data_IF_799574191433
#
_entry.id   IF_799574191433
#
_cell.length_a   1.000
_cell.length_b   1.000
_cell.length_c   1.000
_cell.angle_alpha   90.00
_cell.angle_beta   90.00
_cell.angle_gamma   90.00
#
_symmetry.space_group_name_H-M   'P 1'
#
loop_
_entity.id
_entity.type
_entity.pdbx_description
1 polymer ?
#
# COMPACT_ATOMS: atom_id res chain seq x y z
N UNK A 1 6.05 13.30 4.63
CA UNK A 1 4.85 13.49 5.51
C UNK A 1 5.44 12.61 6.44
N UNK A 2 5.71 12.56 8.20
CA UNK A 2 5.14 11.74 8.71
C UNK A 2 4.08 11.34 8.84
N UNK A 3 3.62 10.06 8.40
CA UNK A 3 1.97 9.96 9.55
C UNK A 3 2.13 10.42 10.35
N UNK A 4 1.20 11.29 11.56
CA UNK A 4 1.09 11.24 12.55
C UNK A 4 0.59 10.34 12.75
N UNK A 5 0.23 9.60 14.36
CA UNK A 5 -0.22 8.30 15.00
C UNK A 5 -1.77 8.76 14.87
N UNK A 6 -2.39 8.27 13.92
CA UNK A 6 -3.65 8.47 13.53
C UNK A 6 -4.96 7.83 14.64
N UNK A 7 -5.15 8.97 15.38
CA UNK A 7 -6.33 8.23 16.71
C UNK A 7 -7.18 7.98 16.11
N UNK A 8 -7.74 6.16 15.93
CA UNK A 8 -9.28 5.66 16.33
C UNK A 8 -10.05 5.91 14.54
N UNK A 9 -9.72 4.69 13.77
CA UNK A 9 -10.57 4.69 12.89
C UNK A 9 -12.64 5.34 13.12
N UNK A 10 -12.66 6.42 12.42
CA UNK A 10 -13.98 6.60 12.71
C UNK A 10 -15.06 5.67 12.78
N UNK A 11 -15.55 5.29 14.03
CA UNK A 11 -16.62 4.33 14.09
C UNK A 11 -17.83 4.56 12.93
N UNK A 12 -17.86 3.97 11.38
CA UNK A 12 -18.27 4.67 10.86
C UNK A 12 -18.39 4.34 9.02
N UNK A 13 -17.24 4.14 8.65
CA UNK A 13 -16.58 3.87 7.12
C UNK A 13 -15.77 2.56 7.39
N UNK A 14 -16.94 1.42 6.53
CA UNK A 14 -16.32 0.55 6.27
C UNK A 14 -15.58 0.14 5.14
N UNK A 15 -13.89 0.24 5.66
CA UNK A 15 -13.05 -0.45 4.13
C UNK A 15 -13.05 -1.86 4.13
N UNK A 16 -12.53 -1.76 2.77
CA UNK A 16 -12.48 -3.37 2.44
C UNK A 16 -11.28 -4.00 3.21
N UNK A 17 -11.74 -5.53 3.60
CA UNK A 17 -11.00 -5.96 4.37
C UNK A 17 -10.09 -7.00 3.39
N UNK A 18 -8.95 -7.67 4.04
CA UNK A 18 -7.81 -8.70 2.79
C UNK A 18 -9.04 -9.75 2.86
N UNK A 19 -10.09 -10.03 3.97
CA UNK A 19 -10.53 -11.55 4.14
C UNK A 19 -11.71 -11.44 3.13
N UNK A 20 -11.78 -9.89 2.37
CA UNK A 20 -12.85 -9.76 1.50
C UNK A 20 -12.83 -9.60 -0.40
N UNK A 21 -11.69 -10.58 0.10
CA UNK A 21 -10.94 -9.91 -1.83
C UNK A 21 -11.00 -11.98 -2.13
N UNK A 22 -11.46 -12.37 -3.22
CA UNK A 22 -11.22 -13.75 -4.23
C UNK A 22 -10.00 -13.93 -3.15
N UNK A 23 -10.00 -15.49 -2.98
CA UNK A 23 -8.80 -16.10 -2.18
C UNK A 23 -7.46 -16.15 -3.41
N UNK A 24 -6.34 -15.71 -2.64
CA UNK A 24 -5.28 -15.79 -3.58
C UNK A 24 -4.90 -14.47 -4.43
N UNK A 25 -6.05 -13.32 -4.99
CA UNK A 25 -5.60 -12.30 -5.20
C UNK A 25 -4.76 -11.34 -4.56
N UNK A 26 -4.64 -10.75 -3.86
CA UNK A 26 -3.66 -10.32 -3.30
C UNK A 26 -2.52 -11.41 -3.08
N UNK A 27 -2.29 -12.16 -2.43
CA UNK A 27 -1.03 -13.26 -3.17
C UNK A 27 -0.43 -13.05 -4.20
N UNK A 28 -1.35 -13.64 -5.32
CA UNK A 28 -0.69 -13.29 -6.62
C UNK A 28 0.04 -11.96 -7.22
N UNK A 29 -0.90 -11.02 -6.86
CA UNK A 29 -0.54 -10.05 -7.19
C UNK A 29 0.95 -9.15 -6.71
N UNK A 30 1.43 -9.94 -5.03
CA UNK A 30 2.34 -9.51 -4.17
C UNK A 30 4.00 -10.46 -5.16
N UNK A 31 2.95 -11.46 -5.12
CA UNK A 31 4.12 -12.65 -5.69
C UNK A 31 4.94 -12.40 -7.04
N UNK A 32 4.59 -11.46 -7.65
CA UNK A 32 4.87 -10.56 -9.14
C UNK A 32 5.71 -10.31 -8.85
N UNK A 33 6.05 -9.17 -7.40
CA UNK A 33 6.61 -8.32 -7.17
C UNK A 33 7.67 -9.23 -6.24
N UNK A 34 7.70 -10.57 -5.89
CA UNK A 34 8.63 -11.21 -5.29
C UNK A 34 8.63 -10.90 -3.86
N UNK A 35 7.09 -10.62 -3.26
CA UNK A 35 6.72 -10.23 -2.07
C UNK A 35 5.73 -11.64 -1.42
N UNK A 36 6.63 -12.24 -0.45
CA UNK A 36 5.31 -13.31 0.22
C UNK A 36 4.82 -13.10 0.80
N UNK A 37 3.53 -13.00 0.79
CA UNK A 37 1.89 -12.78 1.67
C UNK A 37 1.81 -13.72 2.88
N UNK A 38 2.18 -12.93 4.12
CA UNK A 38 1.65 -14.15 4.95
C UNK A 38 0.22 -13.80 6.00
N UNK A 39 -0.24 -14.65 6.38
CA UNK A 39 -1.45 -14.83 6.95
C UNK A 39 -1.22 -15.04 8.34
N UNK A 40 -2.00 -13.83 9.40
CA UNK A 40 -1.83 -14.05 10.55
C UNK A 40 -3.52 -14.80 10.68
N UNK A 41 -3.15 -15.61 11.84
CA UNK A 41 -4.55 -15.85 12.75
C UNK A 41 -5.07 -14.81 13.19
N UNK A 42 -6.69 -14.99 13.74
CA UNK A 42 -7.33 -13.47 13.88
C UNK A 42 -7.10 -13.69 15.55
N UNK A 43 -7.07 -12.52 16.05
CA UNK A 43 -6.56 -12.04 17.14
C UNK A 43 -5.00 -11.95 17.54
N UNK A 44 -4.32 -12.27 16.54
CA UNK A 44 -2.72 -12.23 16.99
C UNK A 44 -1.98 -11.14 16.76
N UNK A 45 -1.15 -10.68 17.19
CA UNK A 45 -0.47 -9.55 17.14
C UNK A 45 -0.10 -9.70 15.58
N UNK A 46 0.25 -8.48 14.54
CA UNK A 46 0.62 -8.49 13.15
C UNK A 46 1.72 -7.97 13.12
N UNK A 47 2.92 -9.33 12.98
CA UNK A 47 4.61 -8.98 12.86
C UNK A 47 5.05 -7.76 11.81
N UNK A 48 5.76 -7.11 12.35
CA UNK A 48 6.20 -5.36 11.33
C UNK A 48 5.14 -4.33 11.60
N UNK A 49 4.07 -4.19 12.32
CA UNK A 49 3.15 -3.76 11.93
C UNK A 49 3.66 -2.26 12.50
N UNK A 50 3.54 -1.36 11.83
CA UNK A 50 3.99 0.43 12.64
C UNK A 50 3.22 0.96 13.68
N UNK A 51 2.24 0.49 13.09
CA UNK A 51 1.10 1.28 14.13
C UNK A 51 0.07 -0.08 14.74
N UNK A 52 0.29 -1.06 14.73
CA UNK A 52 -0.35 -2.21 15.78
C UNK A 52 -1.73 -2.75 14.39
N UNK A 53 -2.24 -4.00 14.57
CA UNK A 53 -3.29 -4.40 14.45
C UNK A 53 -4.50 -3.61 14.27
N UNK A 54 -5.42 -3.44 12.56
CA UNK A 54 -5.65 -4.46 12.09
C UNK A 54 -4.59 -3.92 11.14
N UNK A 55 -3.90 -3.22 11.26
CA UNK A 55 -2.47 -2.63 10.07
C UNK A 55 -1.68 -3.84 9.49
N UNK A 56 -1.47 -3.91 8.15
CA UNK A 56 -0.43 -4.60 7.82
C UNK A 56 0.80 -4.42 8.01
N UNK A 57 2.04 -5.60 8.70
CA UNK A 57 3.05 -5.35 8.94
C UNK A 57 4.28 -5.59 7.44
N UNK A 58 5.72 -5.28 7.78
CA UNK A 58 6.38 -5.68 6.91
C UNK A 58 8.04 -6.48 7.99
N UNK A 59 8.22 -7.09 7.17
CA UNK A 59 9.57 -8.20 7.74
C UNK A 59 10.60 -8.88 6.50
N UNK A 60 11.54 -8.25 6.33
CA UNK A 60 12.17 -8.74 5.21
C UNK A 60 11.59 -8.35 3.65
N UNK A 61 11.19 -9.63 2.99
CA UNK A 61 10.32 -9.12 1.92
C UNK A 61 8.83 -9.61 1.83
N UNK A 62 8.09 -9.92 3.16
CA UNK A 62 6.66 -10.44 3.85
C UNK A 62 6.07 -9.16 4.23
N UNK A 63 5.03 -9.15 3.58
CA UNK A 63 3.61 -8.42 4.05
C UNK A 63 2.72 -8.91 4.92
N UNK A 64 2.83 -8.68 6.33
CA UNK A 64 2.00 -9.73 7.46
C UNK A 64 0.46 -9.21 7.81
N UNK A 65 -0.61 -9.75 7.24
CA UNK A 65 -2.01 -9.75 7.60
C UNK A 65 -2.53 -10.88 8.45
N UNK A 66 -3.55 -10.02 8.71
CA UNK A 66 -5.14 -10.51 9.11
C UNK A 66 -5.99 -10.47 8.56
N UNK A 67 -7.22 -11.23 8.46
CA UNK A 67 -8.32 -11.14 7.62
C UNK A 67 -9.04 -9.85 8.03
N UNK A 68 -8.92 -9.14 8.73
CA UNK A 68 -9.74 -8.01 9.17
C UNK A 68 -9.17 -6.65 8.65
N UNK A 69 -7.15 -7.34 8.40
CA UNK A 69 -6.64 -5.98 7.83
C UNK A 69 -7.25 -4.98 6.76
N UNK A 70 -6.97 -4.29 6.67
CA UNK A 70 -7.43 -3.16 4.96
C UNK A 70 -6.12 -3.38 4.18
N UNK A 71 -7.64 -3.52 3.19
CA UNK A 71 -6.62 -3.65 1.71
C UNK A 71 -5.75 -3.08 1.28
N UNK A 72 -6.01 -1.54 1.71
CA UNK A 72 -4.90 -0.54 1.53
C UNK A 72 -4.07 -0.69 2.14
N UNK A 73 -4.46 -1.16 3.63
CA UNK A 73 -2.70 -1.33 4.24
C UNK A 73 -1.68 -2.19 3.50
N UNK A 74 -2.21 -3.24 3.46
CA UNK A 74 -1.68 -4.68 2.82
C UNK A 74 -1.02 -3.37 1.50
N UNK A 75 -1.56 -3.47 0.76
CA UNK A 75 -0.83 -2.46 -0.76
C UNK A 75 0.10 -1.47 0.05
N UNK A 76 -0.40 -0.80 0.78
CA UNK A 76 0.67 0.51 1.11
C UNK A 76 2.17 -0.14 1.45
N UNK A 77 1.99 -0.85 2.10
CA UNK A 77 3.19 -1.52 2.97
C UNK A 77 4.03 -2.70 1.55
N UNK A 78 3.13 -2.99 1.46
CA UNK A 78 3.39 -3.96 -0.18
C UNK A 78 4.91 -3.03 -1.10
N UNK A 79 3.78 -1.84 -1.21
CA UNK A 79 4.27 -0.74 -2.51
C UNK A 79 5.48 -0.08 -1.29
N UNK A 80 5.85 0.06 0.00
CA UNK A 80 7.01 0.47 0.59
C UNK A 80 8.13 -0.53 -0.03
N UNK A 81 8.00 -2.03 0.18
CA UNK A 81 8.99 -3.13 0.15
C UNK A 81 9.61 -2.64 -1.29
N UNK A 82 8.54 -2.19 -2.33
CA UNK A 82 8.92 -2.25 -3.80
C UNK A 82 9.26 -0.65 -4.04
N UNK A 83 9.26 -0.16 -3.28
CA UNK A 83 10.11 1.34 -3.71
C UNK A 83 11.32 1.52 -2.93
N UNK A 84 11.37 0.66 -1.90
CA UNK A 84 12.99 0.93 -1.28
C UNK A 84 13.31 -0.19 -2.24
N UNK A 85 13.05 -1.22 -2.43
CA UNK A 85 14.23 -2.40 -3.06
C UNK A 85 14.72 -1.50 -4.45
N UNK A 86 13.97 -0.78 -5.09
CA UNK A 86 14.55 0.40 -6.51
C UNK A 86 15.60 1.27 -5.88
N UNK A 87 15.76 1.40 -4.84
CA UNK A 87 16.30 2.50 -4.38
C UNK A 87 17.40 1.68 -3.58
N UNK A 88 17.52 0.55 -3.74
CA UNK A 88 18.51 -0.64 -3.00
C UNK A 88 18.88 -0.83 -1.47
N UNK A 89 17.46 -0.17 -0.85
CA UNK A 89 17.73 -0.30 0.31
C UNK A 89 16.73 -1.80 0.71
N UNK A 90 17.29 -2.17 2.07
CA UNK A 90 16.49 -3.58 2.56
C UNK A 90 17.82 -4.37 3.24
N UNK A 91 17.10 -5.55 3.83
CA UNK A 91 16.06 -5.54 4.35
C UNK A 91 14.86 -4.97 5.22
N UNK A 92 14.00 -4.59 5.02
CA UNK A 92 13.04 -3.79 5.89
C UNK A 92 12.49 -4.42 7.07
N UNK A 93 12.51 -4.00 7.80
CA UNK A 93 11.57 -4.53 9.35
C UNK A 93 10.64 -3.30 9.70
N UNK A 94 9.29 -3.41 10.08
CA UNK A 94 8.59 -2.50 10.36
C UNK A 94 8.64 -1.06 9.62
N UNK A 95 10.07 -0.14 9.51
CA UNK A 95 9.74 0.84 9.15
C UNK A 95 10.39 0.94 7.80
N UNK A 96 10.30 1.39 6.61
CA UNK A 96 10.40 1.09 5.54
C UNK A 96 11.69 2.16 5.11
N UNK A 97 11.64 3.60 5.78
CA UNK A 97 12.31 4.45 5.68
C UNK A 97 11.85 5.43 4.23
N UNK A 98 12.85 6.15 3.57
CA UNK A 98 12.20 7.02 2.63
C UNK A 98 11.90 8.55 2.74
N UNK A 99 11.95 9.31 1.36
CA UNK A 99 11.23 10.75 1.97
C UNK A 99 9.70 10.55 1.30
N UNK A 100 9.81 11.94 1.74
CA UNK A 100 8.24 12.56 1.21
C UNK A 100 8.13 12.26 -0.44
N UNK A 101 8.91 12.35 -1.13
CA UNK A 101 8.77 12.27 -2.47
C UNK A 101 8.69 10.47 -2.69
N UNK A 102 9.25 9.54 -2.07
CA UNK A 102 9.02 8.34 -1.88
C UNK A 102 7.51 7.45 -1.48
N UNK A 103 6.85 8.28 -0.13
CA UNK A 103 5.80 8.17 0.26
C UNK A 103 4.57 8.47 -0.35
N UNK A 104 4.93 9.52 -1.28
CA UNK A 104 3.90 9.78 -2.18
C UNK A 104 3.61 8.98 -3.27
N UNK A 105 5.15 8.34 -3.51
CA UNK A 105 5.02 7.64 -5.17
C UNK A 105 4.67 6.03 -4.62
N UNK A 106 5.18 5.75 -3.06
CA UNK A 106 3.99 3.92 -2.88
C UNK A 106 2.67 5.02 -2.49
N UNK A 107 2.05 5.98 -1.90
CA UNK A 107 0.49 6.01 -2.25
C UNK A 107 0.10 6.09 -3.76
N UNK A 108 1.10 6.56 -4.87
CA UNK A 108 0.36 6.50 -6.34
C UNK A 108 0.44 4.92 -6.76
N UNK A 109 1.40 3.74 -6.56
CA UNK A 109 1.46 2.73 -6.93
C UNK A 109 0.38 2.30 -6.07
N UNK A 110 0.22 2.07 -4.86
CA UNK A 110 -0.53 1.91 -4.25
C UNK A 110 -2.69 1.76 -5.05
N UNK A 111 -2.46 3.25 -5.61
CA UNK A 111 -3.82 3.43 -5.60
C UNK A 111 -3.94 2.74 -7.23
N UNK A 112 -2.81 2.42 -8.17
CA UNK A 112 -2.68 1.71 -9.67
C UNK A 112 -2.92 0.31 -9.26
N UNK A 113 -2.12 -0.15 -8.23
CA UNK A 113 -2.35 -1.73 -8.46
C UNK A 113 -3.99 -1.92 -7.50
N UNK A 114 -4.69 -0.94 -7.03
CA UNK A 114 -5.94 -1.44 -6.80
C UNK A 114 -6.74 -2.02 -7.66
N UNK A 115 -6.67 -1.34 -9.47
CA UNK A 115 -7.34 -1.91 -10.18
C UNK A 115 -6.67 -3.41 -10.56
N UNK A 116 -5.55 -3.89 -10.27
CA UNK A 116 -5.31 -5.35 -10.22
C UNK A 116 -5.96 -6.64 -9.38
N UNK A 117 -6.55 -5.88 -8.18
CA UNK A 117 -7.30 -6.67 -7.39
C UNK A 117 -9.23 -6.82 -7.70
N UNK A 118 -9.46 -7.98 -8.22
CA UNK A 118 -10.47 -8.39 -8.14
C UNK A 118 -11.50 -7.97 -7.13
N UNK A 119 -12.77 -7.04 -7.35
CA UNK A 119 -13.71 -6.66 -6.12
C UNK A 119 -12.85 -5.32 -5.18
N UNK A 120 -11.83 -4.87 -5.48
CA UNK A 120 -11.58 -3.69 -5.25
C UNK A 120 -11.53 -2.30 -5.91
N UNK A 121 -10.22 -2.12 -7.07
CA UNK A 121 -10.13 -1.33 -7.59
C UNK A 121 -9.98 0.01 -6.93
N UNK A 122 -9.57 1.67 -7.97
CA UNK A 122 -9.38 2.76 -7.58
C UNK A 122 -9.79 3.33 -6.81
N UNK A 123 -11.39 3.18 -7.55
CA UNK A 123 -12.18 4.13 -7.09
C UNK A 123 -12.39 3.97 -5.31
N UNK A 124 -12.69 2.32 -5.12
CA UNK A 124 -12.57 1.77 -3.63
C UNK A 124 -11.36 2.21 -2.82
N UNK A 125 -10.20 2.01 -3.61
CA UNK A 125 -8.64 2.35 -2.95
C UNK A 125 -9.09 4.07 -2.47
N UNK A 126 -8.97 4.82 -3.08
CA UNK A 126 -9.43 6.42 -3.11
C UNK A 126 -10.13 6.39 -1.99
N UNK A 127 -11.80 5.74 -1.83
CA UNK A 127 -12.48 5.88 -0.80
C UNK A 127 -12.20 5.34 0.57
N UNK A 128 -11.58 4.44 0.77
CA UNK A 128 -10.86 3.44 1.57
C UNK A 128 -9.58 4.33 2.31
N UNK A 129 -8.73 4.95 1.60
CA UNK A 129 -7.62 5.92 2.24
C UNK A 129 -8.48 7.17 2.82
N UNK A 130 -9.08 7.93 2.40
CA UNK A 130 -9.93 9.32 2.77
C UNK A 130 -10.84 8.35 4.08
N UNK A 131 -11.21 7.68 4.31
CA UNK A 131 -12.02 6.96 5.68
C UNK A 131 -11.36 6.15 6.25
N UNK A 132 -10.08 5.87 6.08
CA UNK A 132 -8.79 5.31 7.30
C UNK A 132 -7.82 6.47 7.09
N UNK A 133 -8.47 7.94 7.18
CA UNK A 133 -7.91 8.84 7.11
C UNK A 133 -6.57 9.34 6.92
N UNK A 134 -5.99 8.61 5.73
CA UNK A 134 -4.56 9.51 4.70
C UNK A 134 -5.02 10.97 4.35
N UNK A 135 -4.25 11.67 5.12
CA UNK A 135 -4.11 13.19 4.44
C UNK A 135 -3.35 13.89 3.21
N UNK A 136 -3.90 14.17 2.50
CA UNK A 136 -2.90 14.89 1.49
C UNK A 136 -3.23 16.31 0.87
N UNK A 137 -2.38 16.78 0.34
CA UNK A 137 -2.91 18.31 -0.34
C UNK A 137 -3.83 17.99 -1.03
N UNK A 138 -4.87 19.33 -1.31
CA UNK A 138 -5.84 19.44 -1.83
C UNK A 138 -7.37 18.48 -1.14
N UNK A 139 -6.94 18.19 0.28
CA UNK A 139 -8.17 17.70 1.26
C UNK A 139 -8.49 16.44 0.89
N UNK A 140 -8.46 15.22 -0.11
CA UNK A 140 -8.49 13.91 -0.41
C UNK A 140 -7.45 13.21 -1.58
N UNK A 141 -7.65 12.29 -1.20
CA UNK A 141 -6.84 10.93 -2.00
C UNK A 141 -7.04 11.41 -3.61
N UNK A 142 -8.40 11.50 -3.77
CA UNK A 142 -8.95 11.54 -5.61
C UNK A 142 -8.24 12.54 -5.96
N UNK A 143 -8.65 14.13 -5.40
CA UNK A 143 -8.13 15.10 -5.76
C UNK A 143 -6.61 15.30 -5.72
N UNK A 144 -5.73 14.92 -4.90
CA UNK A 144 -4.11 14.33 -4.92
C UNK A 144 -4.05 13.97 -5.99
N UNK A 145 -4.29 12.46 -6.43
CA UNK A 145 -4.01 11.73 -7.71
C UNK A 145 -4.42 12.29 -8.80
N UNK A 146 -5.61 12.65 -9.06
CA UNK A 146 -5.93 13.44 -10.14
C UNK A 146 -5.19 14.85 -10.78
N UNK A 147 -4.89 15.35 -9.97
CA UNK A 147 -4.32 16.99 -9.87
C UNK A 147 -2.64 17.18 -9.32
N UNK A 148 -2.54 16.50 -8.68
CA UNK A 148 -1.18 16.47 -7.91
C UNK A 148 -0.52 15.60 -7.86
N UNK A 149 -0.52 14.76 -8.37
CA UNK A 149 0.54 13.45 -8.10
C UNK A 149 1.53 13.40 -8.92
N UNK A 150 1.60 14.32 -9.76
CA UNK A 150 2.60 14.37 -10.87
C UNK A 150 4.16 13.89 -10.70
N UNK A 151 4.30 14.77 -9.53
CA UNK A 151 6.01 14.26 -9.08
C UNK A 151 6.34 12.46 -8.48
N UNK A 152 4.90 11.66 -7.77
CA UNK A 152 4.88 10.91 -7.69
C UNK A 152 4.60 10.06 -8.81
N UNK A 153 3.83 10.03 -9.83
CA UNK A 153 4.27 9.35 -11.07
C UNK A 153 5.44 9.62 -11.66
N UNK A 154 6.52 10.23 -11.92
CA UNK A 154 7.62 10.75 -12.77
C UNK A 154 8.62 10.33 -11.70
N UNK A 155 8.35 10.08 -10.37
CA UNK A 155 9.66 9.14 -9.40
C UNK A 155 9.64 7.65 -9.88
N UNK A 156 8.06 7.33 -10.18
CA UNK A 156 7.52 5.58 -10.43
C UNK A 156 8.36 5.35 -11.89
N UNK A 157 7.71 6.26 -12.81
CA UNK A 157 8.65 6.06 -14.49
C UNK A 157 9.71 6.52 -14.31
N UNK A 158 10.02 6.89 -14.01
CA UNK A 158 12.11 7.17 -13.67
C UNK A 158 12.71 5.90 -13.13
N UNK A 159 12.34 5.12 -12.05
CA UNK A 159 12.56 4.38 -11.75
C UNK A 159 11.90 2.49 -12.63
N UNK A 160 11.19 2.84 -13.65
CA UNK A 160 10.40 1.79 -13.89
C UNK A 160 9.22 0.99 -13.59
N UNK A 161 9.04 1.90 -12.05
CA UNK A 161 7.94 0.97 -11.77
C UNK A 161 6.59 1.27 -12.27
N UNK A 162 6.10 2.41 -13.42
CA UNK A 162 5.13 2.52 -13.69
C UNK A 162 5.66 3.09 -15.16
N UNK A 163 4.41 2.87 -16.17
CA UNK A 163 4.96 2.75 -17.80
C UNK A 163 4.73 4.28 -18.46
N UNK A 164 5.02 4.08 -19.78
CA UNK A 164 4.76 5.74 -19.67
C UNK A 164 3.45 5.82 -20.65
N UNK A 165 2.36 4.88 -20.14
CA UNK A 165 1.03 4.86 -20.39
C UNK A 165 0.55 5.32 -18.64
N UNK A 166 1.30 5.43 -17.94
CA UNK A 166 0.81 5.31 -16.37
C UNK A 166 0.09 4.31 -15.73
N UNK A 167 0.96 3.09 -16.03
CA UNK A 167 0.13 1.95 -15.65
C UNK A 167 1.03 1.10 -14.71
N UNK A 168 0.37 0.64 -13.89
CA UNK A 168 1.69 -0.53 -13.19
C UNK A 168 2.30 -1.08 -13.62
N UNK A 169 3.96 -1.35 -13.77
CA UNK A 169 4.55 -2.53 -14.04
C UNK A 169 5.12 -3.13 -12.99
N UNK A 170 4.04 -4.48 -13.19
CA UNK A 170 4.63 -5.74 -11.86
C UNK A 170 5.53 -6.80 -12.52
N UNK A 171 7.22 -6.36 -11.98
CA UNK A 171 8.19 -6.98 -11.98
C UNK A 171 8.63 -7.36 -10.93
N UNK A 172 9.14 -8.93 -10.75
CA UNK A 172 10.44 -9.14 -9.20
C UNK A 172 11.31 -8.09 -9.26
N UNK A 173 11.00 -7.08 -7.84
CA UNK A 173 11.85 -6.60 -7.13
C UNK A 173 12.97 -6.21 -6.56
N UNK A 174 13.18 -7.76 -5.88
CA UNK A 174 14.52 -8.64 -5.72
C UNK A 174 14.67 -9.77 -6.35
#
# INVERSE_FOLDING_TARGET
MSPEPQTTASAGASVLRCDELPAGALAGLLAGYGIELVAVADGEPIPGSWFGAPEAGIRGRRVYVRGDTPVHSALHEACHLVCAAVEGRGPIDADAGGGYDEEDAVCHLQILLADRLPGFGRERALADMDAWGYSFRLGSARAWFERDAEDARAWLVARGLVDAAGEAVVRPAF
#
